data_IF_295060422001
#
_entry.id   IF_295060422001
#
_cell.length_a   1.000
_cell.length_b   1.000
_cell.length_c   1.000
_cell.angle_alpha   90.00
_cell.angle_beta   90.00
_cell.angle_gamma   90.00
#
_symmetry.space_group_name_H-M   'P 1'
#
loop_
_entity.id
_entity.type
_entity.pdbx_description
1 polymer ?
#
# COMPACT_ATOMS: atom_id res chain seq x y z
N UNK A 1 37.32 -39.07 -13.22
CA UNK A 1 36.68 -39.12 -12.34
C UNK A 1 36.97 -40.46 -11.86
N UNK A 2 38.05 -40.16 -10.82
CA UNK A 2 37.96 -41.71 -10.14
C UNK A 2 37.54 -42.07 -9.15
N UNK A 3 37.08 -43.46 -8.99
CA UNK A 3 35.99 -43.55 -8.37
C UNK A 3 36.38 -43.61 -7.10
N UNK A 4 35.30 -42.48 -6.20
CA UNK A 4 35.33 -42.40 -4.65
C UNK A 4 35.15 -43.85 -3.82
N UNK A 5 34.24 -44.60 -4.32
CA UNK A 5 33.94 -45.71 -3.85
C UNK A 5 35.33 -46.76 -3.87
N UNK A 6 36.24 -47.01 -4.11
CA UNK A 6 37.15 -47.80 -4.70
C UNK A 6 38.01 -47.81 -3.88
N UNK A 7 38.64 -46.44 -3.41
CA UNK A 7 39.24 -45.79 -1.85
C UNK A 7 38.51 -46.09 -0.78
N UNK A 8 37.28 -46.22 -0.70
CA UNK A 8 36.53 -46.58 0.51
C UNK A 8 36.48 -47.99 0.85
N UNK A 9 36.18 -48.85 -0.15
CA UNK A 9 36.30 -50.44 -0.07
C UNK A 9 37.93 -50.69 0.18
N UNK A 10 38.73 -50.03 -0.06
CA UNK A 10 40.36 -50.65 0.10
C UNK A 10 40.14 -49.77 1.56
N UNK A 11 39.82 -48.82 2.36
CA UNK A 11 39.64 -48.57 3.64
C UNK A 11 39.18 -49.75 4.90
N UNK A 12 37.92 -50.04 4.39
CA UNK A 12 37.28 -51.12 4.62
C UNK A 12 37.79 -52.04 4.89
N UNK A 13 38.66 -52.84 3.61
CA UNK A 13 39.34 -53.99 3.57
C UNK A 13 40.61 -53.75 4.44
N UNK A 14 40.77 -52.96 4.64
CA UNK A 14 42.79 -53.07 5.11
C UNK A 14 42.06 -52.59 6.55
N UNK A 15 41.00 -52.09 7.11
CA UNK A 15 40.62 -51.80 8.54
C UNK A 15 39.90 -53.32 8.58
N UNK A 16 39.03 -54.22 7.85
CA UNK A 16 38.87 -55.56 8.59
C UNK A 16 40.10 -56.79 8.42
N UNK A 17 40.85 -56.23 7.30
CA UNK A 17 42.16 -57.79 7.62
C UNK A 17 43.05 -57.64 8.75
N UNK A 18 42.69 -56.44 9.85
CA UNK A 18 43.30 -56.27 10.84
C UNK A 18 42.94 -57.03 12.25
N UNK A 19 41.61 -57.54 12.03
CA UNK A 19 40.76 -58.30 13.13
C UNK A 19 40.92 -59.76 13.06
N UNK A 20 40.81 -60.12 14.11
CA UNK A 20 41.06 -61.42 14.64
C UNK A 20 39.98 -62.15 13.55
N UNK A 21 39.52 -63.18 13.48
CA UNK A 21 38.97 -64.13 12.92
C UNK A 21 37.64 -64.14 13.60
N UNK A 22 37.77 -64.60 14.92
CA UNK A 22 36.79 -64.54 15.98
C UNK A 22 35.96 -62.89 16.29
N UNK A 23 36.21 -62.35 15.98
CA UNK A 23 35.96 -60.61 15.71
C UNK A 23 35.01 -60.97 14.78
N UNK A 24 36.11 -60.94 13.38
CA UNK A 24 34.72 -60.73 12.20
C UNK A 24 34.10 -61.79 12.35
N UNK A 25 33.65 -62.76 12.79
CA UNK A 25 32.90 -63.91 12.98
C UNK A 25 31.74 -63.16 13.83
N UNK A 26 32.31 -62.24 14.73
CA UNK A 26 31.62 -61.71 16.01
C UNK A 26 31.04 -60.44 14.97
N UNK A 27 31.26 -59.90 14.21
CA UNK A 27 30.82 -58.59 13.21
C UNK A 27 30.03 -59.40 12.16
N UNK A 28 29.71 -60.44 11.88
CA UNK A 28 28.81 -61.05 11.23
C UNK A 28 27.78 -61.35 11.26
N UNK A 29 27.96 -61.64 12.63
CA UNK A 29 26.59 -62.52 13.30
C UNK A 29 25.94 -60.95 14.15
N UNK A 30 26.60 -59.93 14.92
CA UNK A 30 25.80 -59.37 15.74
C UNK A 30 25.88 -57.55 14.48
N UNK A 31 24.81 -56.70 13.92
CA UNK A 31 24.59 -56.07 13.15
C UNK A 31 25.15 -54.99 14.10
N UNK A 32 24.71 -54.93 15.72
CA UNK A 32 25.09 -53.68 16.19
C UNK A 32 26.50 -53.68 16.70
N UNK A 33 27.07 -54.59 16.78
CA UNK A 33 28.84 -54.67 16.70
C UNK A 33 28.96 -54.05 15.43
N UNK A 34 28.12 -54.37 14.13
CA UNK A 34 29.18 -54.21 13.20
C UNK A 34 28.83 -52.46 13.01
N UNK A 35 27.36 -51.89 12.97
CA UNK A 35 28.15 -50.52 13.13
C UNK A 35 28.71 -49.79 14.12
N UNK A 36 29.08 -49.98 15.04
CA UNK A 36 29.83 -49.47 16.38
C UNK A 36 31.36 -49.97 15.55
N UNK A 37 31.58 -51.02 14.89
CA UNK A 37 32.70 -50.95 14.46
C UNK A 37 32.99 -50.27 13.46
N UNK A 38 32.28 -50.11 12.27
CA UNK A 38 32.50 -49.03 11.39
C UNK A 38 32.08 -47.67 11.33
N UNK A 39 31.76 -47.43 12.63
CA UNK A 39 31.42 -45.69 13.26
C UNK A 39 32.94 -45.86 13.64
N UNK A 40 33.55 -46.41 14.26
CA UNK A 40 34.87 -46.31 15.19
C UNK A 40 36.37 -46.57 14.11
N UNK A 41 36.21 -47.18 13.35
CA UNK A 41 37.40 -47.35 12.60
C UNK A 41 37.66 -47.19 11.16
N UNK A 42 35.95 -46.62 10.76
CA UNK A 42 35.88 -45.81 9.07
C UNK A 42 35.66 -44.40 9.07
N UNK A 43 36.76 -43.37 9.18
CA UNK A 43 36.91 -41.90 9.11
C UNK A 43 35.36 -41.73 8.09
N UNK A 44 35.46 -42.14 7.78
CA UNK A 44 34.51 -41.55 6.55
C UNK A 44 33.07 -41.56 7.19
N UNK A 45 32.37 -42.72 7.63
CA UNK A 45 31.16 -43.20 8.29
C UNK A 45 30.74 -41.65 9.14
N UNK A 46 31.80 -41.50 10.20
CA UNK A 46 31.88 -40.81 11.66
C UNK A 46 31.96 -39.16 11.04
N UNK A 47 32.54 -39.08 9.53
CA UNK A 47 32.13 -37.61 8.76
C UNK A 47 31.05 -37.47 8.57
N UNK A 48 30.26 -38.24 7.91
CA UNK A 48 28.96 -38.76 7.17
C UNK A 48 28.12 -38.02 8.51
N UNK A 49 28.25 -38.99 9.79
CA UNK A 49 26.76 -38.89 10.70
C UNK A 49 27.49 -37.90 11.72
N UNK A 50 28.22 -37.07 11.85
CA UNK A 50 28.71 -35.54 11.85
C UNK A 50 27.86 -34.69 11.33
N UNK A 51 27.94 -34.60 9.78
CA UNK A 51 27.50 -33.94 9.07
C UNK A 51 26.03 -34.55 8.95
N UNK A 52 25.30 -35.56 8.86
CA UNK A 52 24.26 -35.47 9.43
C UNK A 52 23.79 -34.57 10.77
N UNK A 53 23.87 -35.12 11.77
CA UNK A 53 23.67 -34.09 13.13
C UNK A 53 24.02 -33.12 13.06
N UNK A 54 24.96 -31.54 11.97
CA UNK A 54 25.09 -30.86 12.21
C UNK A 54 23.79 -30.40 10.77
N UNK A 55 23.72 -30.95 10.05
CA UNK A 55 21.87 -30.72 9.22
C UNK A 55 20.63 -30.77 10.02
N UNK A 56 20.68 -31.65 10.80
CA UNK A 56 19.60 -31.80 11.99
C UNK A 56 18.91 -30.76 12.79
N UNK A 57 20.55 -30.51 13.42
CA UNK A 57 20.70 -29.17 14.52
C UNK A 57 20.14 -28.21 13.96
N UNK A 58 20.90 -27.71 12.15
CA UNK A 58 20.52 -26.63 11.69
C UNK A 58 19.31 -26.57 10.96
N UNK A 59 18.33 -27.97 10.60
CA UNK A 59 17.23 -27.85 10.49
C UNK A 59 16.07 -27.27 11.53
N UNK A 60 16.49 -28.42 12.71
CA UNK A 60 15.99 -28.26 13.82
C UNK A 60 15.73 -26.39 14.22
N UNK A 61 17.05 -25.75 14.44
CA UNK A 61 16.97 -24.18 14.63
C UNK A 61 16.03 -23.17 13.06
N UNK A 62 16.58 -23.65 12.35
CA UNK A 62 15.76 -23.10 11.16
C UNK A 62 13.66 -23.11 11.44
N UNK A 63 13.63 -24.58 11.71
CA UNK A 63 12.25 -24.69 11.77
C UNK A 63 11.96 -23.89 13.30
N UNK A 64 12.61 -23.75 14.23
CA UNK A 64 12.00 -23.05 15.72
C UNK A 64 12.21 -21.23 15.16
N UNK A 65 12.91 -21.05 14.00
CA UNK A 65 12.74 -19.06 13.84
C UNK A 65 11.64 -18.83 12.89
N UNK A 66 11.28 -19.95 11.83
CA UNK A 66 10.24 -20.28 11.13
C UNK A 66 9.14 -20.27 12.01
N UNK A 67 8.89 -20.86 13.00
CA UNK A 67 7.34 -20.89 14.32
C UNK A 67 7.75 -19.11 14.60
N UNK A 68 8.58 -19.03 15.19
CA UNK A 68 8.59 -17.66 15.86
C UNK A 68 8.25 -16.39 15.21
N UNK A 69 8.72 -16.56 13.29
CA UNK A 69 8.17 -15.95 11.99
C UNK A 69 7.01 -15.45 12.19
N UNK A 70 6.61 -16.73 12.12
CA UNK A 70 4.95 -17.01 11.68
C UNK A 70 3.95 -16.47 13.28
N UNK A 71 4.43 -16.75 14.08
CA UNK A 71 3.50 -15.75 15.32
C UNK A 71 3.86 -14.77 15.07
N UNK A 72 5.16 -14.32 15.12
CA UNK A 72 5.34 -12.88 14.78
C UNK A 72 4.32 -11.90 14.10
N UNK A 73 3.93 -12.75 12.55
CA UNK A 73 3.04 -12.34 11.16
C UNK A 73 1.76 -12.59 12.02
N UNK A 74 1.38 -13.18 12.38
CA UNK A 74 -0.18 -13.83 12.93
C UNK A 74 -0.30 -12.31 14.08
N UNK A 75 0.78 -12.01 14.84
CA UNK A 75 0.78 -11.07 15.64
C UNK A 75 0.61 -9.08 15.13
N UNK A 76 1.52 -9.48 13.85
CA UNK A 76 1.15 -7.94 12.96
C UNK A 76 0.18 -8.03 11.98
N UNK A 77 -0.80 -9.07 11.66
CA UNK A 77 -1.87 -9.17 11.14
C UNK A 77 -2.88 -8.77 12.38
N UNK A 78 -2.76 -8.98 12.96
CA UNK A 78 -4.03 -8.37 14.32
C UNK A 78 -3.72 -7.10 14.40
N UNK A 79 -2.95 -6.83 14.55
CA UNK A 79 -2.67 -4.93 14.82
C UNK A 79 -3.00 -4.38 13.85
N UNK A 80 -2.67 -4.77 12.38
CA UNK A 80 -3.25 -4.05 11.55
C UNK A 80 -4.57 -4.39 11.17
N UNK A 81 -5.64 -5.31 11.74
CA UNK A 81 -6.68 -4.82 11.39
C UNK A 81 -7.27 -4.42 12.82
N UNK A 82 -6.85 -4.27 14.05
CA UNK A 82 -7.04 -2.87 15.04
C UNK A 82 -6.90 -1.92 14.37
N UNK A 83 -5.96 -1.38 13.49
CA UNK A 83 -5.23 0.10 13.20
C UNK A 83 -6.90 -0.05 11.81
N UNK A 84 -7.04 -0.98 11.08
CA UNK A 84 -7.98 -0.63 9.65
C UNK A 84 -9.34 -0.56 10.63
N UNK A 85 -9.79 -0.97 11.66
CA UNK A 85 -11.15 -1.11 12.39
C UNK A 85 -10.95 0.49 13.22
N UNK A 86 -10.14 1.17 14.07
CA UNK A 86 -9.99 2.24 13.81
C UNK A 86 -9.59 3.45 12.97
N UNK A 87 -9.48 3.13 12.24
CA UNK A 87 -9.67 4.08 10.93
C UNK A 87 -10.76 4.44 10.42
N UNK A 88 -11.85 3.40 9.97
CA UNK A 88 -12.91 3.18 9.89
C UNK A 88 -13.73 3.82 10.59
N UNK A 89 -13.87 3.76 12.05
CA UNK A 89 -14.26 4.00 13.20
C UNK A 89 -14.35 5.93 13.02
N UNK A 90 -13.46 5.91 13.04
CA UNK A 90 -11.77 7.68 12.82
C UNK A 90 -13.35 8.42 11.59
N UNK A 91 -12.94 7.80 10.23
CA UNK A 91 -13.70 7.89 9.43
C UNK A 91 -15.14 8.27 9.29
N UNK A 92 -15.71 7.69 9.96
CA UNK A 92 -17.17 7.38 10.50
C UNK A 92 -17.72 8.36 11.10
N UNK A 93 -16.42 9.34 11.98
CA UNK A 93 -16.91 10.26 12.78
C UNK A 93 -16.94 11.38 12.06
N UNK A 94 -15.61 11.90 11.15
CA UNK A 94 -15.23 12.96 10.63
C UNK A 94 -15.99 12.97 9.29
N UNK A 95 -16.13 11.98 8.82
CA UNK A 95 -16.31 12.43 7.21
C UNK A 95 -17.65 13.45 6.79
N UNK A 96 -18.65 12.65 7.87
CA UNK A 96 -19.54 13.88 7.61
C UNK A 96 -19.33 15.07 8.10
N UNK A 97 -18.74 15.74 9.32
CA UNK A 97 -18.32 16.90 9.74
C UNK A 97 -17.70 17.56 8.16
N UNK A 98 -16.91 16.49 7.24
CA UNK A 98 -15.58 17.21 6.89
C UNK A 98 -17.21 17.76 5.31
N UNK A 99 -17.50 16.99 5.35
CA UNK A 99 -18.61 16.50 4.32
C UNK A 99 -20.04 18.04 4.08
N UNK A 100 -19.79 18.44 5.90
CA UNK A 100 -21.12 19.22 6.15
C UNK A 100 -20.07 21.10 6.19
N UNK A 101 -18.70 20.89 6.73
CA UNK A 101 -18.01 22.02 6.42
C UNK A 101 -17.83 22.26 4.85
N UNK A 102 -17.75 21.60 4.08
CA UNK A 102 -17.79 21.30 2.41
C UNK A 102 -18.74 21.76 2.28
N UNK A 103 -20.12 21.67 2.31
CA UNK A 103 -21.17 22.25 1.91
C UNK A 103 -21.35 23.46 2.01
N UNK A 104 -21.58 23.88 3.48
CA UNK A 104 -21.40 25.23 3.77
C UNK A 104 -20.30 26.27 2.94
N UNK A 105 -19.18 26.02 3.28
CA UNK A 105 -18.12 26.89 2.17
C UNK A 105 -18.73 26.47 0.88
N UNK A 106 -19.64 25.98 0.38
CA UNK A 106 -19.75 26.36 -1.29
C UNK A 106 -20.78 26.97 -1.49
N UNK A 107 -21.96 26.80 -0.09
CA UNK A 107 -22.86 27.57 -0.01
C UNK A 107 -22.81 29.29 0.25
N UNK A 108 -21.54 29.56 1.08
CA UNK A 108 -21.03 30.51 1.37
C UNK A 108 -20.85 31.14 -0.28
N UNK A 109 -19.59 30.67 -0.62
CA UNK A 109 -18.87 31.36 -1.67
C UNK A 109 -20.18 31.54 -3.10
N UNK A 110 -21.26 30.69 -2.95
CA UNK A 110 -22.18 31.24 -4.12
C UNK A 110 -22.76 32.21 -3.50
N UNK A 111 -22.95 32.28 -1.92
CA UNK A 111 -23.97 33.51 -1.73
C UNK A 111 -22.66 35.24 -1.75
N UNK A 112 -22.01 34.85 -1.96
CA UNK A 112 -21.19 35.64 -1.95
C UNK A 112 -20.67 36.13 -3.75
N UNK A 113 -20.99 35.19 -4.88
CA UNK A 113 -21.01 35.09 -5.77
C UNK A 113 -22.24 35.94 -6.37
N UNK A 114 -23.22 35.42 -5.62
CA UNK A 114 -25.08 36.28 -5.79
C UNK A 114 -24.95 37.45 -5.53
N UNK A 115 -24.17 38.12 -4.43
CA UNK A 115 -24.00 39.51 -4.13
C UNK A 115 -23.25 40.50 -4.76
N UNK A 116 -22.01 40.03 -5.39
CA UNK A 116 -21.05 39.92 -6.55
C UNK A 116 -22.09 40.72 -7.57
N UNK A 117 -23.05 40.02 -8.33
CA UNK A 117 -23.38 39.99 -9.56
C UNK A 117 -24.56 40.74 -9.32
N UNK A 118 -25.46 40.63 -7.87
CA UNK A 118 -26.82 41.68 -8.03
C UNK A 118 -25.90 43.15 -7.58
N UNK A 119 -24.73 43.02 -6.93
CA UNK A 119 -24.12 44.81 -7.36
C UNK A 119 -23.62 45.50 -8.61
N UNK A 120 -23.14 44.28 -9.25
CA UNK A 120 -23.05 44.51 -10.26
C UNK A 120 -24.22 44.88 -11.38
N UNK A 121 -24.95 44.07 -11.02
CA UNK A 121 -26.34 44.17 -12.26
C UNK A 121 -26.69 46.04 -11.57
N UNK A 122 -26.84 46.26 -10.65
CA UNK A 122 -27.50 47.36 -9.85
C UNK A 122 -26.60 48.68 -10.77
N UNK A 123 -24.84 48.37 -10.84
CA UNK A 123 -24.33 49.33 -10.70
C UNK A 123 -24.44 49.49 -12.71
N UNK A 124 -24.47 48.23 -13.70
CA UNK A 124 -24.66 48.22 -15.05
C UNK A 124 -26.39 49.10 -15.09
N UNK A 125 -27.29 48.63 -14.29
CA UNK A 125 -28.85 49.37 -14.77
C UNK A 125 -28.71 51.26 -14.43
N UNK A 126 -27.97 50.79 -13.06
CA UNK A 126 -27.89 52.46 -12.95
C UNK A 126 -27.23 53.27 -14.26
N UNK A 127 -25.85 52.78 -14.65
CA UNK A 127 -25.30 53.74 -15.68
C UNK A 127 -26.43 53.32 -17.25
N UNK A 128 -26.57 52.61 -17.06
CA UNK A 128 -27.89 52.55 -17.89
C UNK A 128 -29.14 53.99 -18.08
N UNK A 129 -29.38 54.32 -16.70
CA UNK A 129 -30.11 55.21 -16.45
C UNK A 129 -29.59 56.70 -16.54
N UNK A 130 -28.36 56.81 -16.06
CA UNK A 130 -27.74 57.78 -16.47
C UNK A 130 -27.18 58.00 -17.71
N UNK A 131 -26.61 56.93 -18.88
CA UNK A 131 -26.65 57.42 -20.20
C UNK A 131 -28.17 58.29 -21.00
N UNK A 132 -29.57 57.67 -20.64
CA UNK A 132 -30.32 57.97 -21.04
C UNK A 132 -31.11 59.62 -20.34
N UNK A 133 -30.33 59.74 -19.03
CA UNK A 133 -30.97 61.25 -18.59
C UNK A 133 -29.59 62.47 -19.07
N UNK A 134 -28.37 62.16 -19.35
CA UNK A 134 -27.59 62.52 -20.16
C UNK A 134 -27.71 62.91 -21.50
N UNK A 135 -28.56 62.37 -22.32
CA UNK A 135 -28.88 62.76 -23.66
C UNK A 135 -29.31 64.01 -23.59
N UNK A 136 -28.77 64.71 -24.78
CA UNK A 136 -29.24 65.86 -25.14
C UNK A 136 -29.49 65.98 -26.68
N UNK A 137 -29.91 67.35 -27.58
CA UNK A 137 -29.62 67.62 -28.77
C UNK A 137 -28.34 67.72 -29.39
N UNK A 138 -27.11 67.15 -29.10
CA UNK A 138 -25.68 66.51 -29.39
C UNK A 138 -25.50 65.52 -29.32
N UNK A 139 -26.06 64.52 -29.07
CA UNK A 139 -26.18 63.52 -28.79
C UNK A 139 -26.18 62.74 -30.52
N UNK A 140 -24.67 61.96 -30.66
CA UNK A 140 -24.63 61.27 -31.54
C UNK A 140 -25.71 59.70 -31.28
N UNK A 141 -26.38 59.36 -31.58
CA UNK A 141 -27.59 58.66 -31.76
C UNK A 141 -27.00 57.13 -31.78
N UNK A 142 -25.79 57.14 -32.69
CA UNK A 142 -25.71 55.55 -33.61
C UNK A 142 -24.63 55.26 -32.17
N UNK A 143 -23.78 56.10 -31.85
CA UNK A 143 -22.62 55.58 -30.25
C UNK A 143 -23.53 55.32 -29.20
N UNK A 144 -24.30 56.28 -28.94
CA UNK A 144 -25.72 56.05 -28.03
C UNK A 144 -25.95 54.48 -27.91
N UNK A 145 -26.92 54.59 -29.21
CA UNK A 145 -27.48 52.85 -29.18
C UNK A 145 -26.67 52.13 -28.84
N UNK A 146 -25.49 51.98 -29.61
CA UNK A 146 -24.70 50.94 -29.45
C UNK A 146 -24.13 50.58 -27.76
N UNK A 147 -23.28 51.10 -27.18
CA UNK A 147 -23.29 51.52 -25.90
C UNK A 147 -24.19 50.88 -24.93
N UNK A 148 -25.28 51.60 -25.04
CA UNK A 148 -26.58 51.71 -24.29
C UNK A 148 -26.97 49.90 -24.53
N UNK A 149 -27.13 49.48 -25.50
CA UNK A 149 -27.54 48.08 -26.14
C UNK A 149 -26.68 47.04 -25.33
N UNK A 150 -25.11 47.68 -25.59
CA UNK A 150 -24.22 47.25 -24.81
C UNK A 150 -24.45 46.50 -23.58
N UNK A 151 -24.69 47.46 -22.41
CA UNK A 151 -24.75 47.83 -21.28
C UNK A 151 -26.03 46.99 -20.87
N UNK A 152 -26.95 47.35 -21.20
CA UNK A 152 -28.55 46.30 -21.41
C UNK A 152 -28.01 45.08 -21.68
N UNK A 153 -27.30 44.66 -22.30
CA UNK A 153 -26.84 42.79 -22.79
C UNK A 153 -26.36 42.25 -21.49
N UNK A 154 -25.27 42.89 -21.20
CA UNK A 154 -24.52 42.61 -20.02
C UNK A 154 -25.05 42.67 -18.54
N UNK A 155 -26.42 43.64 -18.32
CA UNK A 155 -26.71 43.47 -16.90
C UNK A 155 -28.22 42.10 -17.51
N UNK A 156 -28.82 41.90 -18.39
CA UNK A 156 -29.71 40.81 -18.71
C UNK A 156 -28.90 39.44 -18.57
N UNK A 157 -27.58 40.08 -18.59
CA UNK A 157 -26.46 38.54 -19.25
C UNK A 157 -25.98 38.08 -17.32
N UNK A 158 -26.16 39.37 -16.45
CA UNK A 158 -26.20 39.15 -15.07
C UNK A 158 -27.10 38.72 -14.47
N UNK A 159 -28.32 38.96 -14.79
CA UNK A 159 -29.57 38.75 -13.76
C UNK A 159 -29.81 37.12 -14.23
N UNK A 160 -29.57 36.54 -15.70
CA UNK A 160 -29.81 35.55 -16.36
C UNK A 160 -28.36 34.42 -15.26
N UNK A 161 -27.40 35.32 -14.87
CA UNK A 161 -26.27 34.14 -14.21
C UNK A 161 -26.54 34.36 -12.74
N UNK A 162 -27.76 35.33 -12.23
CA UNK A 162 -27.84 34.85 -10.75
C UNK A 162 -29.25 33.98 -10.88
N UNK A 163 -30.39 33.90 -12.18
CA UNK A 163 -31.05 33.17 -11.58
C UNK A 163 -30.80 31.62 -11.44
N UNK A 164 -29.93 31.27 -12.71
CA UNK A 164 -28.69 30.17 -13.18
C UNK A 164 -28.43 29.59 -11.80
N UNK A 165 -27.77 30.76 -10.49
CA UNK A 165 -26.88 30.43 -9.75
C UNK A 165 -28.35 29.68 -8.47
N UNK A 166 -29.14 30.19 -8.04
CA UNK A 166 -30.48 30.08 -7.68
C UNK A 166 -31.10 28.88 -8.37
N UNK A 167 -30.77 28.69 -9.39
CA UNK A 167 -31.90 27.00 -9.96
C UNK A 167 -30.53 25.82 -10.07
N UNK A 168 -29.68 26.33 -9.18
CA UNK A 168 -28.69 24.98 -9.29
C UNK A 168 -28.32 23.92 -8.40
N UNK A 169 -29.37 24.11 -7.39
CA UNK A 169 -29.87 23.63 -6.48
C UNK A 169 -30.85 21.59 -6.47
#
# INVERSE_FOLDING_TARGET
>A
MGSRTGGVLAQVSDSLKSLQIEELKKLMEDQDAFDVYFEKNIPIVKEKQELIRAIKDSNIASAKKNVDLHTAIESLSTQVQELRQLVQERQAVLRPRYDEIKKEAMEDRTEAAKKQLESAAAVTNSECRQMVELTDASTDWNKFAVDFTSKKKMHHLQQALMERLENKE
#
